data_IF_408252912707
#
_entry.id   IF_408252912707
#
_cell.length_a   1.000
_cell.length_b   1.000
_cell.length_c   1.000
_cell.angle_alpha   90.00
_cell.angle_beta   90.00
_cell.angle_gamma   90.00
#
_symmetry.space_group_name_H-M   'P 1'
#
loop_
_entity.id
_entity.type
_entity.pdbx_description
1 polymer ?
#
# COMPACT_ATOMS: atom_id res chain seq x y z
N UNK A 1 -12.70 5.86 -16.88
CA UNK A 1 -11.37 5.48 -16.10
C UNK A 1 -11.25 5.19 -14.96
N UNK A 2 -10.47 4.18 -14.50
CA UNK A 2 -10.33 3.53 -13.58
C UNK A 2 -9.15 3.83 -12.25
N UNK A 3 -9.62 4.31 -11.35
CA UNK A 3 -8.53 4.16 -10.45
C UNK A 3 -7.61 3.17 -9.94
N UNK A 4 -6.07 3.03 -9.72
CA UNK A 4 -5.49 1.90 -9.28
C UNK A 4 -4.81 2.09 -7.25
N UNK A 5 -5.69 1.08 -6.83
CA UNK A 5 -5.34 1.38 -5.32
C UNK A 5 -4.49 0.31 -5.15
N UNK A 6 -3.55 0.25 -4.23
CA UNK A 6 -2.73 -0.59 -4.16
C UNK A 6 -2.34 -0.20 -2.84
N UNK A 7 -2.29 -1.50 -1.70
CA UNK A 7 -1.61 -1.36 -0.41
C UNK A 7 -0.12 -1.71 0.04
N UNK A 8 0.21 -0.74 0.74
CA UNK A 8 2.07 -1.06 1.35
C UNK A 8 2.20 -0.89 2.16
N UNK A 9 3.36 -2.13 2.87
CA UNK A 9 3.08 -3.01 4.12
C UNK A 9 4.50 -2.19 4.95
N UNK A 10 4.79 -1.66 5.72
CA UNK A 10 5.71 -0.36 6.24
C UNK A 10 6.34 -0.98 7.36
N UNK A 11 7.44 -1.49 7.77
CA UNK A 11 8.17 -1.47 9.03
C UNK A 11 9.28 -0.64 8.84
N UNK A 12 9.79 -0.11 10.39
CA UNK A 12 10.62 0.74 10.59
C UNK A 12 11.26 1.71 9.71
N UNK A 13 10.24 2.36 8.98
CA UNK A 13 10.28 3.61 7.98
C UNK A 13 10.25 2.93 6.69
N UNK A 14 10.45 1.29 6.80
CA UNK A 14 10.87 1.00 5.38
C UNK A 14 9.76 0.18 4.65
N UNK A 15 9.84 0.03 3.09
CA UNK A 15 8.71 -0.94 2.77
C UNK A 15 9.19 -2.19 3.08
N UNK A 16 8.29 -2.84 4.05
CA UNK A 16 8.71 -4.23 4.08
C UNK A 16 8.31 -5.21 2.85
N UNK A 17 7.85 -4.86 2.05
CA UNK A 17 7.41 -6.14 0.63
C UNK A 17 8.17 -4.74 -0.79
N UNK A 18 7.99 -5.51 -1.53
CA UNK A 18 8.48 -5.11 -3.02
C UNK A 18 7.19 -5.24 -3.68
N UNK A 19 6.00 -5.93 -3.38
CA UNK A 19 4.98 -5.94 -4.23
C UNK A 19 3.75 -5.31 -3.15
N UNK A 20 2.66 -5.10 -3.98
CA UNK A 20 1.84 -4.35 -3.07
C UNK A 20 0.16 -4.72 -3.45
N UNK A 21 -0.45 -4.99 -2.18
CA UNK A 21 -1.39 -5.51 -1.94
C UNK A 21 -2.63 -5.19 -2.52
N UNK A 22 -3.34 -5.72 -3.10
CA UNK A 22 -4.60 -5.28 -4.56
C UNK A 22 -6.13 -5.10 -2.92
N UNK A 23 -5.87 -5.85 -1.79
CA UNK A 23 -7.24 -6.21 -0.71
C UNK A 23 -6.16 -5.69 0.47
N UNK A 24 -7.03 -4.44 1.16
CA UNK A 24 -6.67 -3.92 2.40
C UNK A 24 -6.48 -5.35 3.53
N UNK A 25 -7.11 -6.14 3.97
CA UNK A 25 -7.42 -7.12 4.65
C UNK A 25 -6.24 -7.91 4.38
N UNK A 26 -5.98 -8.55 2.95
CA UNK A 26 -4.35 -9.11 3.10
C UNK A 26 -3.73 -8.31 3.38
N UNK A 27 -3.53 -7.06 2.94
CA UNK A 27 -2.26 -6.35 3.74
C UNK A 27 -2.45 -6.20 4.89
N UNK A 28 -3.30 -5.90 5.90
CA UNK A 28 -3.38 -5.94 7.23
C UNK A 28 -2.47 -7.17 7.66
N UNK A 29 -3.91 -8.43 7.73
CA UNK A 29 -2.99 -9.54 7.72
C UNK A 29 -1.39 -9.98 7.67
N UNK A 30 -1.00 -9.77 6.77
CA UNK A 30 0.23 -9.79 6.67
C UNK A 30 1.42 -9.17 7.52
N UNK A 31 0.77 -7.52 7.33
CA UNK A 31 1.56 -6.88 8.73
C UNK A 31 1.45 -7.53 9.83
N UNK A 32 0.44 -7.78 10.48
CA UNK A 32 -0.29 -8.37 11.50
C UNK A 32 0.95 -9.63 11.86
N UNK A 33 0.89 -10.45 10.91
CA UNK A 33 2.17 -12.16 10.91
C UNK A 33 3.35 -11.39 10.97
N UNK A 34 3.92 -10.60 10.23
CA UNK A 34 5.07 -10.49 9.84
C UNK A 34 5.33 -9.30 11.16
N UNK A 35 4.55 -8.79 11.99
CA UNK A 35 4.96 -7.32 13.49
C UNK A 35 5.25 -6.10 12.56
N UNK A 36 4.55 -6.20 11.30
CA UNK A 36 5.01 -4.81 10.54
C UNK A 36 4.36 -3.57 11.16
N UNK A 37 4.72 -2.43 11.07
CA UNK A 37 4.16 -0.93 11.59
C UNK A 37 2.99 -0.52 11.61
N UNK A 38 3.13 -0.64 9.67
CA UNK A 38 1.38 0.12 9.13
C UNK A 38 1.44 0.04 7.82
N UNK A 39 0.06 -0.16 7.51
CA UNK A 39 -0.44 -0.33 5.84
C UNK A 39 -0.87 1.41 5.43
N UNK A 40 0.02 1.02 4.37
CA UNK A 40 -0.65 2.51 3.51
C UNK A 40 -1.48 2.13 1.62
N UNK A 41 -2.43 3.30 2.31
CA UNK A 41 -3.43 2.62 0.75
C UNK A 41 -2.54 3.91 0.10
N UNK A 42 -2.34 3.37 -1.41
CA UNK A 42 -1.97 4.00 -2.26
C UNK A 42 -2.91 4.35 -3.48
N UNK A 43 -3.14 5.99 -4.43
CA UNK A 43 -3.67 5.39 -5.15
C UNK A 43 -3.51 6.27 -6.29
N UNK A 44 -3.54 5.43 -7.55
CA UNK A 44 -3.20 6.34 -8.57
C UNK A 44 -4.44 6.59 -9.63
N UNK A 45 -4.77 7.79 -10.12
CA UNK A 45 -6.04 8.23 -11.23
C UNK A 45 -6.10 7.39 -12.42
N UNK A 46 -4.90 6.66 -12.91
CA UNK A 46 -5.41 5.82 -13.64
C UNK A 46 -4.06 4.40 -13.71
N UNK A 47 -4.30 3.79 -14.78
CA UNK A 47 -4.01 2.21 -14.54
C UNK A 47 -2.36 2.85 -15.24
N UNK A 48 -2.74 3.34 -16.27
CA UNK A 48 -0.70 4.13 -17.27
C UNK A 48 -0.57 4.95 -15.91
N UNK A 49 -0.70 5.69 -14.76
CA UNK A 49 0.14 6.25 -14.21
C UNK A 49 0.71 5.56 -13.35
N UNK A 50 0.15 4.40 -12.88
CA UNK A 50 0.82 2.99 -12.10
C UNK A 50 1.50 2.55 -12.84
N UNK A 51 1.13 2.11 -14.52
CA UNK A 51 2.11 1.05 -14.71
C UNK A 51 3.31 2.12 -15.20
N UNK A 52 3.29 3.62 -15.37
CA UNK A 52 4.86 4.11 -15.76
C UNK A 52 5.51 4.58 -14.47
N UNK A 53 5.41 4.22 -13.63
CA UNK A 53 5.61 4.28 -12.09
C UNK A 53 5.35 6.07 -11.80
N UNK A 54 4.59 6.73 -12.52
CA UNK A 54 4.64 7.94 -11.54
C UNK A 54 3.97 8.00 -10.36
N UNK A 55 4.56 9.16 -9.51
CA UNK A 55 4.08 8.89 -8.18
C UNK A 55 2.66 9.27 -8.49
N UNK A 56 2.38 8.62 -7.16
CA UNK A 56 0.78 8.33 -6.60
C UNK A 56 0.17 9.39 -6.61
N UNK A 57 -1.19 9.96 -6.74
CA UNK A 57 -2.03 11.02 -6.60
C UNK A 57 -2.17 11.06 -5.17
N UNK A 58 -2.48 9.97 -4.45
CA UNK A 58 -3.35 10.36 -2.77
C UNK A 58 -2.71 8.94 -1.92
N UNK A 59 -2.42 9.06 -1.09
CA UNK A 59 -1.66 8.19 -0.32
C UNK A 59 -1.99 8.47 1.57
N UNK A 60 -2.87 7.14 2.03
CA UNK A 60 -3.24 7.26 3.58
C UNK A 60 -2.62 6.11 4.28
N UNK A 61 -2.29 6.43 5.63
CA UNK A 61 -2.28 5.05 6.46
C UNK A 61 -3.55 4.63 6.61
N UNK A 62 -3.80 3.43 6.79
CA UNK A 62 -5.19 2.71 7.12
C UNK A 62 -5.40 1.82 7.86
N UNK A 63 -4.00 1.40 8.51
CA UNK A 63 -4.04 0.91 9.56
C UNK A 63 -2.40 1.05 10.45
N UNK A 64 -2.41 0.64 11.42
CA UNK A 64 -1.18 0.90 11.99
C UNK A 64 -0.79 0.04 13.34
N UNK A 65 -0.15 -0.27 14.06
CA UNK A 65 0.55 -1.30 14.82
C UNK A 65 0.05 -0.47 16.17
N UNK A 66 -0.32 -0.41 17.12
CA UNK A 66 -0.40 0.09 18.55
C UNK A 66 0.57 -0.46 19.33
#
# INVERSE_FOLDING_TARGET
>A
MEEVIKYYVWKNDERFTEEAFDDIDEAIEYARENECDEVEETCWDSEEAYDNYEPADRFKTVWSRQ
#
